data_IF_897661595945
#
_entry.id   IF_897661595945
#
_cell.length_a   1.000
_cell.length_b   1.000
_cell.length_c   1.000
_cell.angle_alpha   90.00
_cell.angle_beta   90.00
_cell.angle_gamma   90.00
#
_symmetry.space_group_name_H-M   'P 1'
#
loop_
_entity.id
_entity.type
_entity.pdbx_description
1 polymer ?
#
# COMPACT_ATOMS: atom_id res chain seq x y z
N UNK A 1 -15.46 -0.92 4.50
CA UNK A 1 -14.66 -0.09 3.67
C UNK A 1 -13.83 -1.40 2.83
N UNK A 2 -13.79 -1.81 1.46
CA UNK A 2 -12.68 -2.72 1.03
C UNK A 2 -11.69 -1.85 0.39
N UNK A 3 -10.38 -2.51 1.27
CA UNK A 3 -9.11 -2.03 0.92
C UNK A 3 -7.85 -1.80 3.01
N UNK A 4 -7.11 -1.38 2.38
CA UNK A 4 -5.83 -1.44 3.48
C UNK A 4 -5.66 -0.01 3.29
N UNK A 5 -5.33 0.64 4.56
CA UNK A 5 -4.39 2.00 4.80
C UNK A 5 -3.15 1.10 5.01
N UNK A 6 -1.56 1.42 4.20
CA UNK A 6 -0.09 1.24 4.61
C UNK A 6 0.04 2.54 4.91
N UNK A 7 0.76 2.49 6.31
CA UNK A 7 1.87 3.62 7.17
C UNK A 7 3.26 3.28 7.05
N UNK A 8 3.85 4.63 6.78
CA UNK A 8 4.86 4.37 7.12
C UNK A 8 5.43 3.91 8.88
N UNK A 9 4.71 5.20 9.39
CA UNK A 9 4.71 5.00 11.03
C UNK A 9 3.30 4.76 11.42
N UNK A 10 3.02 4.39 12.74
CA UNK A 10 1.76 4.52 13.45
C UNK A 10 1.30 6.51 13.63
N UNK A 11 0.09 6.15 13.25
CA UNK A 11 -0.63 7.72 12.82
C UNK A 11 -0.51 8.20 13.81
N UNK A 12 0.32 9.66 14.60
CA UNK A 12 -0.55 10.51 15.65
C UNK A 12 -1.92 10.28 15.84
N UNK A 13 -2.53 10.20 17.27
CA UNK A 13 -3.61 10.39 17.49
C UNK A 13 -4.76 9.61 16.86
N UNK A 14 -4.38 8.20 16.21
CA UNK A 14 -5.00 7.50 15.69
C UNK A 14 -5.95 7.17 16.42
N UNK A 15 -7.49 7.29 15.91
CA UNK A 15 -8.39 7.27 17.08
C UNK A 15 -8.67 6.45 17.90
N UNK A 16 -8.63 6.28 19.41
CA UNK A 16 -9.37 5.26 20.33
C UNK A 16 -10.33 4.30 19.60
N UNK A 17 -10.96 3.32 20.79
CA UNK A 17 -11.59 2.05 19.93
C UNK A 17 -13.03 2.42 20.03
N UNK A 18 -13.05 3.87 20.63
CA UNK A 18 -14.75 4.58 21.26
C UNK A 18 -15.28 5.39 19.89
N UNK A 19 -14.37 5.37 18.67
CA UNK A 19 -14.72 6.73 17.71
C UNK A 19 -15.45 6.31 16.37
N UNK A 20 -16.60 6.40 16.72
CA UNK A 20 -18.24 6.10 15.73
C UNK A 20 -17.48 6.03 14.38
N UNK A 21 -16.31 6.32 13.77
CA UNK A 21 -15.99 6.65 12.56
C UNK A 21 -15.03 5.35 12.13
N UNK A 22 -14.49 5.12 13.70
CA UNK A 22 -13.03 3.85 13.28
C UNK A 22 -13.50 2.29 12.62
N UNK A 23 -14.91 1.95 12.69
CA UNK A 23 -15.16 0.84 11.96
C UNK A 23 -15.68 1.56 10.31
N UNK A 24 -15.98 2.34 10.09
CA UNK A 24 -15.92 2.80 8.53
C UNK A 24 -15.18 3.29 7.71
N UNK A 25 -13.82 2.96 8.25
CA UNK A 25 -12.37 3.05 7.67
C UNK A 25 -11.80 1.59 7.32
N UNK A 26 -11.21 2.06 6.37
CA UNK A 26 -10.04 0.71 6.15
C UNK A 26 -9.06 0.28 6.94
N UNK A 27 -8.64 -1.34 7.18
CA UNK A 27 -7.60 -1.64 8.40
C UNK A 27 -6.34 -0.70 8.28
N UNK A 28 -5.89 0.10 8.91
CA UNK A 28 -4.26 0.62 8.80
C UNK A 28 -3.08 -0.58 9.28
N UNK A 29 -2.26 -0.60 8.50
CA UNK A 29 -1.27 -1.34 8.19
C UNK A 29 0.20 -0.42 8.67
N UNK A 30 0.86 -0.85 9.09
CA UNK A 30 2.52 -0.19 9.37
C UNK A 30 3.21 -1.31 8.53
N UNK A 31 4.26 -0.37 8.22
CA UNK A 31 5.06 -1.31 7.41
C UNK A 31 6.10 -1.64 8.21
N UNK A 32 6.96 -2.81 8.03
CA UNK A 32 7.77 -3.18 8.57
C UNK A 32 9.35 -2.63 8.02
N UNK A 33 10.22 -2.59 9.11
CA UNK A 33 11.59 -1.79 9.38
C UNK A 33 12.64 -1.97 8.14
N UNK A 34 12.83 -1.15 7.41
CA UNK A 34 13.99 -0.89 6.08
C UNK A 34 15.14 -0.73 6.59
N UNK A 35 15.67 -0.50 7.86
CA UNK A 35 16.87 0.17 8.29
C UNK A 35 18.06 -1.13 7.83
N UNK A 36 17.68 -2.00 7.81
CA UNK A 36 18.58 -3.45 7.35
C UNK A 36 18.80 -3.36 5.80
N UNK A 37 17.99 -2.48 5.25
CA UNK A 37 18.46 -2.23 3.63
C UNK A 37 19.65 -1.19 3.55
N UNK A 38 20.34 -1.60 2.71
CA UNK A 38 22.04 -0.44 2.55
C UNK A 38 21.19 0.63 1.62
N UNK A 39 20.74 1.44 1.89
CA UNK A 39 21.22 2.81 0.90
C UNK A 39 22.46 3.95 1.16
N UNK A 40 22.46 4.24 -0.24
CA UNK A 40 24.01 4.71 -0.54
C UNK A 40 23.92 5.78 -1.23
N UNK A 41 22.42 6.14 -1.58
CA UNK A 41 22.79 7.95 -1.77
C UNK A 41 22.73 8.98 -0.48
N UNK A 42 24.13 9.98 -0.62
CA UNK A 42 23.97 10.77 0.02
C UNK A 42 23.12 11.46 0.30
N UNK A 43 22.79 12.21 -0.66
CA UNK A 43 21.53 13.36 -0.73
C UNK A 43 19.75 12.93 -0.90
N UNK A 44 19.83 11.94 -1.02
CA UNK A 44 18.78 11.47 -1.24
C UNK A 44 17.78 10.87 -0.34
N UNK A 45 16.52 11.14 -0.07
CA UNK A 45 15.43 10.39 1.00
C UNK A 45 15.28 8.70 0.70
N UNK A 46 15.69 8.12 1.45
CA UNK A 46 15.25 6.08 1.33
C UNK A 46 13.99 5.91 0.98
N UNK A 47 12.34 7.46 0.25
CA UNK A 47 11.74 6.62 -0.03
C UNK A 47 11.32 5.55 -0.55
N UNK A 48 12.03 5.95 -1.97
CA UNK A 48 12.09 4.49 -2.77
C UNK A 48 12.27 3.32 -2.01
N UNK A 49 12.81 2.99 -0.98
CA UNK A 49 13.34 1.65 -0.34
C UNK A 49 11.74 1.11 0.68
N UNK A 50 11.07 2.23 0.98
CA UNK A 50 9.98 2.34 1.43
C UNK A 50 8.86 1.83 0.63
N UNK A 51 8.45 2.68 -0.26
CA UNK A 51 7.64 2.48 -1.58
C UNK A 51 7.78 0.91 -1.93
N UNK A 52 8.79 0.20 -2.37
CA UNK A 52 9.28 -0.95 -2.51
C UNK A 52 9.16 -1.72 -1.69
N UNK A 53 9.20 -1.56 -0.36
CA UNK A 53 8.52 -2.37 0.69
C UNK A 53 7.53 -2.59 1.60
N UNK A 54 6.48 -1.57 1.17
CA UNK A 54 5.13 -1.70 1.14
C UNK A 54 4.17 -2.52 0.22
N UNK A 55 4.84 -2.19 -1.11
CA UNK A 55 4.58 -2.74 -2.31
C UNK A 55 4.64 -4.26 -2.31
N UNK A 56 6.05 -5.12 -2.07
CA UNK A 56 6.32 -6.05 -1.81
C UNK A 56 5.88 -6.95 -0.45
N UNK A 57 4.89 -6.10 0.72
CA UNK A 57 3.87 -6.47 1.79
C UNK A 57 2.16 -6.53 0.81
N UNK A 58 2.02 -5.92 0.57
CA UNK A 58 0.75 -5.88 -0.69
C UNK A 58 0.93 -6.96 -1.28
N UNK A 59 1.97 -7.08 -2.27
CA UNK A 59 2.11 -8.67 -3.04
C UNK A 59 2.25 -9.54 -2.53
N UNK A 60 2.77 -9.30 -1.25
CA UNK A 60 2.81 -10.75 -0.09
C UNK A 60 1.02 -10.93 0.55
N UNK A 61 0.29 -10.00 0.94
CA UNK A 61 -0.68 -9.71 1.62
C UNK A 61 -1.98 -10.76 0.49
N UNK A 62 -1.87 -9.80 -0.91
CA UNK A 62 -2.53 -10.90 -1.93
C UNK A 62 -2.25 -12.09 -2.52
N UNK A 63 -1.12 -12.56 -2.49
CA UNK A 63 -0.68 -13.45 -2.92
C UNK A 63 -0.62 -15.00 -1.71
N UNK A 64 -1.22 -14.90 -0.66
CA UNK A 64 -1.46 -15.82 -0.09
C UNK A 64 -2.63 -16.47 -0.11
N UNK A 65 -3.40 -16.24 -1.08
CA UNK A 65 -4.85 -16.94 -1.52
C UNK A 65 -5.28 -17.54 -2.70
N UNK A 66 -6.85 -16.92 -3.12
CA UNK A 66 -6.59 -17.18 -4.80
C UNK A 66 -6.42 -16.39 -5.33
N UNK A 67 -5.80 -15.29 -4.81
CA UNK A 67 -4.23 -14.60 -5.85
C UNK A 67 -5.03 -13.36 -6.38
N UNK A 68 -4.29 -11.98 -6.08
CA UNK A 68 -4.43 -10.76 -7.11
C UNK A 68 -3.86 -11.50 -8.55
N UNK A 69 -4.34 -11.16 -9.36
CA UNK A 69 -3.72 -11.47 -10.63
C UNK A 69 -2.93 -10.08 -11.19
N UNK A 70 -3.32 -9.65 -10.84
CA UNK A 70 -3.09 -7.53 -11.16
C UNK A 70 -2.93 -7.14 -10.09
N UNK A 71 -1.61 -6.14 -10.00
CA UNK A 71 -1.62 -5.44 -8.75
C UNK A 71 -0.82 -4.09 -9.22
N UNK A 72 -1.48 -2.85 -9.16
CA UNK A 72 -1.29 -1.74 -9.53
C UNK A 72 -0.53 -0.82 -8.68
N UNK A 73 0.64 -0.35 -9.16
CA UNK A 73 1.15 0.82 -8.23
C UNK A 73 0.51 2.11 -8.79
N UNK A 74 0.43 2.74 -7.92
CA UNK A 74 0.29 4.70 -8.24
C UNK A 74 0.75 5.94 -7.17
N UNK A 75 1.22 6.71 -7.63
CA UNK A 75 1.19 8.04 -7.25
C UNK A 75 0.26 8.63 -6.07
N UNK A 76 0.53 9.48 -5.39
CA UNK A 76 -1.09 10.34 -4.79
C UNK A 76 -1.47 11.34 -5.58
N UNK A 77 -1.16 11.91 -7.00
CA UNK A 77 -1.17 12.29 -7.93
C UNK A 77 -1.78 11.81 -9.17
N UNK A 78 -2.14 10.47 -9.28
CA UNK A 78 -2.63 9.64 -10.12
C UNK A 78 -4.23 8.99 -9.65
N UNK A 79 -5.32 8.93 -10.72
CA UNK A 79 -5.92 8.58 -11.10
C UNK A 79 -6.45 8.00 -12.00
N UNK A 80 -6.78 6.38 -11.20
CA UNK A 80 -7.35 5.23 -12.35
C UNK A 80 -8.86 5.58 -12.21
N UNK A 81 -9.38 5.23 -13.62
CA UNK A 81 -11.10 4.62 -14.06
C UNK A 81 -10.96 3.56 -14.23
N UNK A 82 -11.47 2.43 -13.11
CA UNK A 82 -11.09 1.27 -12.80
C UNK A 82 -11.92 0.60 -14.03
N UNK A 83 -13.36 1.47 -15.02
CA UNK A 83 -13.45 0.72 -16.33
C UNK A 83 -12.38 0.62 -17.50
N UNK A 84 -11.53 1.69 -17.70
CA UNK A 84 -10.74 1.65 -18.37
C UNK A 84 -9.47 0.74 -18.04
N UNK A 85 -9.11 0.43 -16.74
CA UNK A 85 -7.85 -0.18 -15.75
C UNK A 85 -8.49 -1.83 -16.57
N UNK A 86 -9.56 -2.30 -16.20
CA UNK A 86 -10.44 -3.39 -16.35
C UNK A 86 -10.39 -3.72 -17.85
N UNK A 87 -10.55 -3.07 -18.71
CA UNK A 87 -10.89 -3.03 -20.09
C UNK A 87 -9.08 -3.19 -20.74
N UNK A 88 -8.18 -2.38 -20.16
CA UNK A 88 -6.63 -2.66 -20.36
C UNK A 88 -6.14 -4.28 -20.40
N UNK A 89 -6.52 -4.82 -18.43
CA UNK A 89 -5.60 -5.70 -18.06
C UNK A 89 -6.67 -6.74 -18.54
N UNK A 90 -7.81 -6.92 -19.19
CA UNK A 90 -8.39 -8.09 -20.06
C UNK A 90 -7.71 -8.63 -20.91
N UNK A 91 -6.98 -7.90 -21.79
CA UNK A 91 -6.31 -8.09 -23.15
C UNK A 91 -4.92 -9.06 -22.63
N UNK A 92 -4.46 -9.78 -21.53
CA UNK A 92 -3.22 -10.17 -20.95
C UNK A 92 -3.93 -11.56 -20.17
N UNK A 93 -2.93 -12.80 -20.40
CA UNK A 93 -3.12 -13.91 -19.45
C UNK A 93 -2.58 -13.63 -18.73
#
# INVERSE_FOLDING_TARGET
>A
MRGNVGLDAGAPGAPGPSTPWVGSLPPIRVSADTSRFRYTNPTGHPSGLRIARIAAEVVRLVGGGAGARWVALVDDDTVLRADNLVAVLSKYD
#
